data_IF_413782393462
#
_entry.id   IF_413782393462
#
_cell.length_a   1.000
_cell.length_b   1.000
_cell.length_c   1.000
_cell.angle_alpha   90.00
_cell.angle_beta   90.00
_cell.angle_gamma   90.00
#
_symmetry.space_group_name_H-M   'P 1'
#
loop_
_entity.id
_entity.type
_entity.pdbx_description
1 polymer ?
#
# COMPACT_ATOMS: atom_id res chain seq x y z
N UNK A 1 -31.59 8.45 -41.78
CA UNK A 1 -32.81 8.74 -40.23
C UNK A 1 -32.60 7.42 -40.23
N UNK A 2 -32.04 7.47 -38.52
CA UNK A 2 -31.89 6.49 -37.60
C UNK A 2 -31.14 6.87 -36.34
N UNK A 3 -32.10 7.03 -35.66
CA UNK A 3 -32.08 7.64 -34.23
C UNK A 3 -30.72 7.77 -33.78
N UNK A 4 -30.73 9.31 -33.14
CA UNK A 4 -29.58 9.21 -32.17
C UNK A 4 -30.59 8.62 -30.42
N UNK A 5 -29.61 8.50 -29.81
CA UNK A 5 -30.60 7.87 -28.29
C UNK A 5 -29.93 9.37 -27.66
N UNK A 6 -31.28 9.87 -27.40
CA UNK A 6 -31.27 10.99 -26.68
C UNK A 6 -31.48 10.72 -25.12
N UNK A 7 -31.15 9.29 -24.47
CA UNK A 7 -31.23 8.94 -23.51
C UNK A 7 -30.19 8.79 -22.21
N UNK A 8 -29.16 10.11 -23.01
CA UNK A 8 -28.24 10.32 -21.47
C UNK A 8 -28.75 12.31 -21.11
N UNK A 9 -29.68 12.04 -20.61
CA UNK A 9 -30.07 13.55 -19.94
C UNK A 9 -29.85 13.12 -18.46
N UNK A 10 -28.10 13.54 -18.32
CA UNK A 10 -27.36 14.45 -17.17
C UNK A 10 -28.02 14.58 -16.18
N UNK A 11 -27.68 13.15 -14.95
CA UNK A 11 -28.19 13.09 -13.60
C UNK A 11 -26.74 14.31 -13.06
N UNK A 12 -26.87 15.14 -13.11
CA UNK A 12 -26.35 16.08 -12.53
C UNK A 12 -26.47 16.06 -11.17
N UNK A 13 -25.11 15.66 -10.09
CA UNK A 13 -24.71 15.71 -8.49
C UNK A 13 -26.04 16.27 -7.58
N UNK A 14 -26.98 15.73 -6.49
CA UNK A 14 -27.87 16.36 -6.04
C UNK A 14 -26.98 17.39 -4.91
N UNK A 15 -26.03 17.31 -5.05
CA UNK A 15 -24.82 18.07 -3.53
C UNK A 15 -23.37 17.39 -4.02
N UNK A 16 -22.35 18.51 -3.16
CA UNK A 16 -21.28 18.13 -3.87
C UNK A 16 -20.58 17.38 -1.94
N UNK A 17 -19.99 16.24 -1.92
CA UNK A 17 -19.63 16.14 -0.47
C UNK A 17 -17.82 15.97 -0.67
N UNK A 18 -17.95 16.32 0.82
CA UNK A 18 -16.16 16.45 0.94
C UNK A 18 -15.52 15.68 2.39
N UNK A 19 -14.95 15.52 2.41
CA UNK A 19 -14.23 14.50 3.70
C UNK A 19 -12.71 15.52 3.58
N UNK A 20 -12.75 16.38 4.99
CA UNK A 20 -11.74 16.60 5.22
C UNK A 20 -10.90 16.60 6.99
N UNK A 21 -9.54 16.12 6.85
CA UNK A 21 -8.63 16.06 8.41
C UNK A 21 -9.08 17.10 8.87
N UNK A 22 -8.98 17.22 10.14
CA UNK A 22 -8.65 18.35 10.73
C UNK A 22 -7.32 18.85 10.80
N UNK A 23 -6.45 17.91 10.50
CA UNK A 23 -4.66 18.33 10.77
C UNK A 23 -3.95 18.54 8.96
N UNK A 24 -5.03 18.03 8.18
CA UNK A 24 -4.70 18.17 6.84
C UNK A 24 -3.68 18.98 5.99
N UNK A 25 -3.65 20.01 6.62
CA UNK A 25 -3.11 20.82 6.44
C UNK A 25 -0.97 21.07 6.93
N UNK A 26 -0.86 20.56 7.92
CA UNK A 26 -0.19 20.60 8.58
C UNK A 26 0.46 18.86 8.72
N UNK A 27 -0.13 18.28 8.41
CA UNK A 27 -0.16 16.64 8.35
C UNK A 27 1.09 16.24 7.11
N UNK A 28 1.49 15.81 7.58
CA UNK A 28 3.25 14.80 6.18
C UNK A 28 2.01 14.15 5.13
N UNK A 29 1.98 14.73 4.11
CA UNK A 29 1.29 14.05 3.07
C UNK A 29 2.36 12.70 2.15
N UNK A 30 2.10 12.29 1.31
CA UNK A 30 2.84 10.96 0.70
C UNK A 30 2.17 10.98 -0.52
N UNK A 31 2.97 10.89 -1.63
CA UNK A 31 2.63 10.21 -2.92
C UNK A 31 1.68 8.93 -2.64
N UNK A 32 0.63 8.51 -3.75
CA UNK A 32 -0.70 7.60 -3.84
C UNK A 32 -0.58 6.92 -5.19
N UNK A 33 0.04 6.26 -5.68
CA UNK A 33 -0.59 5.97 -6.87
C UNK A 33 -1.83 5.21 -7.46
N UNK A 34 -3.02 5.91 -7.55
CA UNK A 34 -4.49 5.43 -8.11
C UNK A 34 -4.31 3.88 -9.40
N UNK A 35 -5.62 3.99 -9.21
CA UNK A 35 -5.45 2.40 -10.66
C UNK A 35 -5.52 2.81 -11.85
N UNK A 36 -6.08 4.69 -12.00
CA UNK A 36 -5.89 5.44 -13.15
C UNK A 36 -4.45 5.48 -13.55
N UNK A 37 -3.51 5.14 -12.76
CA UNK A 37 -1.91 5.90 -13.16
C UNK A 37 -1.71 6.88 -12.65
N UNK A 38 -2.25 7.98 -11.86
CA UNK A 38 -2.22 9.43 -11.30
C UNK A 38 -2.00 9.32 -10.01
N UNK A 39 -0.73 9.89 -9.49
CA UNK A 39 -0.24 9.84 -8.44
C UNK A 39 -1.19 11.19 -7.70
N UNK A 40 -1.57 11.23 -6.20
CA UNK A 40 -2.25 12.38 -5.51
C UNK A 40 -1.43 12.08 -4.48
N UNK A 41 -1.25 13.20 -3.72
CA UNK A 41 -0.49 13.60 -2.24
C UNK A 41 -1.85 12.79 -1.69
N UNK A 42 -1.45 12.09 -0.07
CA UNK A 42 -2.43 12.04 0.28
C UNK A 42 -1.83 11.94 1.83
N UNK A 43 -2.66 11.88 2.93
CA UNK A 43 -2.19 12.21 4.65
C UNK A 43 -1.63 10.84 5.26
N UNK A 44 -0.92 11.04 5.12
CA UNK A 44 0.52 9.95 6.37
C UNK A 44 -0.57 9.88 7.47
N UNK A 45 -0.79 8.56 8.13
CA UNK A 45 -0.81 8.27 9.47
C UNK A 45 -0.18 6.87 9.98
N UNK A 46 0.00 7.04 11.16
CA UNK A 46 0.58 5.84 11.96
C UNK A 46 -1.02 5.17 12.57
N UNK A 47 -0.63 3.61 13.23
CA UNK A 47 -0.91 2.69 13.69
C UNK A 47 -1.60 3.42 15.35
N UNK A 48 -3.07 3.58 15.98
CA UNK A 48 -3.07 4.18 17.02
C UNK A 48 -2.94 5.76 17.13
N UNK A 49 -3.33 6.50 16.49
CA UNK A 49 -3.15 7.87 15.92
C UNK A 49 -4.99 8.04 16.04
N UNK A 50 -5.22 9.27 16.33
CA UNK A 50 -6.78 9.61 16.06
C UNK A 50 -6.84 10.12 15.06
N UNK A 51 -8.12 9.83 14.38
CA UNK A 51 -8.70 10.18 12.96
C UNK A 51 -9.49 11.16 12.76
N UNK A 52 -9.56 12.41 13.05
CA UNK A 52 -10.34 13.44 12.86
C UNK A 52 -10.07 14.58 11.74
N UNK A 53 -11.30 14.79 11.54
CA UNK A 53 -11.98 15.41 10.88
C UNK A 53 -13.42 16.02 10.30
N UNK A 54 -13.67 16.40 9.11
CA UNK A 54 -15.25 17.59 9.14
C UNK A 54 -16.08 16.63 7.88
N UNK A 55 -16.90 16.53 7.67
CA UNK A 55 -17.78 16.48 6.64
C UNK A 55 -18.76 17.30 5.88
N UNK A 56 -18.37 18.02 5.21
CA UNK A 56 -19.27 18.87 3.92
C UNK A 56 -20.57 18.49 3.14
N UNK A 57 -21.22 18.26 3.52
CA UNK A 57 -22.99 17.89 2.42
C UNK A 57 -22.73 19.60 2.28
N UNK A 58 -23.05 19.61 0.65
CA UNK A 58 -23.75 21.28 0.15
C UNK A 58 -24.53 20.78 -1.22
N UNK A 59 -25.51 21.21 -1.20
CA UNK A 59 -26.82 20.49 -1.71
C UNK A 59 -26.36 21.67 -2.96
N UNK A 60 -26.45 21.37 -4.02
CA UNK A 60 -26.51 22.27 -5.60
C UNK A 60 -27.79 23.81 -5.23
N UNK A 61 -27.55 24.45 -5.98
CA UNK A 61 -28.83 26.20 -5.27
C UNK A 61 -29.67 25.35 -6.48
N UNK A 62 -31.25 25.15 -5.56
CA UNK A 62 -32.26 24.95 -5.59
C UNK A 62 -32.45 23.73 -5.46
N UNK A 63 -31.44 23.09 -4.74
CA UNK A 63 -31.76 21.20 -4.97
C UNK A 63 -31.71 21.05 -3.07
N UNK A 64 -32.47 20.08 -2.56
CA UNK A 64 -32.38 19.86 -1.76
C UNK A 64 -32.04 18.28 -1.33
N UNK A 65 -31.63 17.90 -0.23
CA UNK A 65 -31.21 16.36 -0.13
C UNK A 65 -32.13 15.67 0.64
N UNK A 66 -32.83 14.99 0.24
CA UNK A 66 -33.62 13.85 1.10
C UNK A 66 -32.92 12.64 1.15
N UNK A 67 -32.58 12.05 3.18
CA UNK A 67 -31.85 10.99 3.36
C UNK A 67 -32.52 10.84 4.28
N UNK A 68 -32.17 9.12 4.35
CA UNK A 68 -32.13 8.19 5.29
C UNK A 68 -31.56 7.77 6.53
N UNK A 69 -30.61 9.27 6.27
CA UNK A 69 -29.16 8.91 7.37
C UNK A 69 -27.90 9.36 6.62
N UNK A 70 -27.15 10.29 7.39
CA UNK A 70 -25.59 10.25 7.24
C UNK A 70 -25.27 9.20 7.98
N UNK A 71 -23.74 8.52 7.51
CA UNK A 71 -22.97 7.86 8.49
C UNK A 71 -21.20 8.05 7.54
N UNK A 72 -20.45 8.19 8.29
CA UNK A 72 -19.35 8.26 8.05
C UNK A 72 -18.44 6.90 8.47
N UNK A 73 -17.80 6.19 7.73
CA UNK A 73 -17.06 4.80 8.12
C UNK A 73 -15.69 4.78 7.64
N UNK A 74 -15.05 4.39 8.75
CA UNK A 74 -13.52 4.00 8.22
C UNK A 74 -13.80 2.21 7.91
N UNK A 75 -13.55 1.94 6.60
CA UNK A 75 -13.66 0.66 6.06
C UNK A 75 -13.35 -0.52 6.76
N UNK A 76 -13.93 -1.11 6.98
CA UNK A 76 -13.48 -2.36 7.77
C UNK A 76 -13.10 -2.32 9.17
N UNK A 77 -13.80 -1.09 10.17
CA UNK A 77 -13.00 -0.96 11.52
C UNK A 77 -14.66 -0.76 11.76
N UNK A 78 -15.14 0.90 12.03
CA UNK A 78 -15.73 1.49 12.59
C UNK A 78 -16.10 2.35 12.02
N UNK A 79 -18.04 2.71 12.14
CA UNK A 79 -18.96 3.31 12.07
C UNK A 79 -19.38 4.07 12.82
N UNK A 80 -19.75 5.66 12.34
CA UNK A 80 -19.99 6.28 13.29
C UNK A 80 -21.63 7.42 12.06
N UNK A 81 -22.84 7.04 12.68
CA UNK A 81 -23.76 8.14 12.48
C UNK A 81 -23.47 9.30 12.76
N UNK A 82 -23.77 10.49 11.37
CA UNK A 82 -23.37 11.83 11.30
C UNK A 82 -25.24 12.49 11.36
N UNK A 83 -25.97 11.84 10.88
CA UNK A 83 -27.02 12.47 11.15
C UNK A 83 -27.96 10.84 10.61
N UNK A 84 -29.58 11.89 11.24
CA UNK A 84 -30.59 11.12 11.63
C UNK A 84 -31.28 10.86 9.94
N UNK A 85 -32.29 10.97 9.57
CA UNK A 85 -33.77 10.88 8.07
C UNK A 85 -34.09 11.88 8.37
N UNK A 86 -33.76 12.73 7.43
CA UNK A 86 -33.99 14.10 7.08
C UNK A 86 -33.93 14.71 5.74
N UNK A 87 -33.76 15.77 6.03
CA UNK A 87 -33.70 16.99 4.68
C UNK A 87 -32.50 17.68 5.10
N UNK A 88 -31.44 18.05 3.77
CA UNK A 88 -30.21 19.21 4.12
C UNK A 88 -30.96 20.15 2.62
N UNK A 89 -31.31 21.29 3.24
CA UNK A 89 -31.36 22.58 2.81
C UNK A 89 -30.09 23.24 1.79
N UNK A 90 -29.16 23.67 3.26
CA UNK A 90 -27.76 24.20 2.99
C UNK A 90 -26.63 23.34 3.40
N UNK A 91 -25.51 24.05 2.74
CA UNK A 91 -24.42 23.38 3.43
C UNK A 91 -24.52 23.20 4.86
N UNK A 92 -24.35 22.04 5.48
CA UNK A 92 -23.88 21.41 6.48
C UNK A 92 -22.59 20.81 6.64
N UNK A 93 -22.09 21.13 8.21
CA UNK A 93 -21.04 20.18 8.21
C UNK A 93 -20.88 19.47 9.20
N UNK A 94 -20.47 17.77 9.26
CA UNK A 94 -20.70 17.23 10.55
C UNK A 94 -19.24 16.62 10.79
N UNK A 95 -18.73 17.52 12.46
CA UNK A 95 -17.61 16.99 12.59
C UNK A 95 -17.32 15.35 13.22
N UNK A 96 -16.59 14.67 12.75
CA UNK A 96 -16.10 13.31 13.15
C UNK A 96 -14.44 13.24 13.65
N UNK A 97 -14.91 11.93 14.49
CA UNK A 97 -13.32 11.73 15.56
C UNK A 97 -13.73 10.28 15.54
N UNK A 98 -12.27 9.63 15.30
CA UNK A 98 -12.16 8.36 15.35
C UNK A 98 -10.55 8.16 16.39
N UNK A 99 -10.46 7.71 17.88
CA UNK A 99 -9.42 7.93 19.12
C UNK A 99 -8.91 6.54 18.94
N UNK A 100 -7.65 6.90 18.73
CA UNK A 100 -6.92 5.49 19.09
C UNK A 100 -6.94 4.19 18.03
N UNK A 101 -7.15 4.95 16.47
CA UNK A 101 -7.33 3.80 15.67
C UNK A 101 -6.57 2.94 15.60
N UNK A 102 -6.50 1.65 15.62
CA UNK A 102 -5.64 0.23 15.61
C UNK A 102 -5.55 0.48 13.61
N UNK A 103 -4.37 0.65 12.93
CA UNK A 103 -4.37 0.26 11.74
C UNK A 103 -2.80 -0.65 11.91
N UNK A 104 -2.81 -2.12 11.84
CA UNK A 104 -1.53 -3.01 12.58
C UNK A 104 -1.13 -3.20 11.06
N UNK A 105 -1.69 -3.08 9.88
CA UNK A 105 -0.72 -2.95 8.93
C UNK A 105 -0.44 -2.00 8.01
N UNK A 106 0.54 -1.47 6.88
CA UNK A 106 0.99 -0.76 6.11
C UNK A 106 -0.06 -1.07 5.03
N UNK A 107 -0.59 0.38 4.22
CA UNK A 107 -0.86 0.64 2.93
C UNK A 107 0.30 0.23 1.95
N UNK A 108 -0.66 -1.13 1.20
CA UNK A 108 0.12 -1.85 0.51
C UNK A 108 -0.65 -1.99 -1.04
N UNK A 109 -0.08 -1.63 -2.40
CA UNK A 109 -0.39 -1.60 -3.60
C UNK A 109 0.52 -2.25 -3.81
N UNK A 110 -0.11 -3.89 -4.49
CA UNK A 110 0.89 -4.58 -4.87
C UNK A 110 0.50 -5.29 -6.37
N UNK A 111 0.60 -6.39 -6.95
CA UNK A 111 0.31 -6.81 -8.42
C UNK A 111 -1.14 -7.06 -8.04
N UNK A 112 -1.63 -8.21 -7.24
CA UNK A 112 -2.32 -9.06 -7.16
C UNK A 112 -3.29 -8.46 -5.91
N UNK A 113 -2.62 -8.14 -4.99
CA UNK A 113 -3.44 -7.31 -3.59
C UNK A 113 -3.31 -6.04 -3.49
N UNK A 114 -4.18 -4.99 -3.17
CA UNK A 114 -4.61 -3.86 -2.58
C UNK A 114 -4.56 -3.93 -1.17
N UNK A 115 -3.96 -3.21 -0.17
CA UNK A 115 -3.87 -3.06 1.24
C UNK A 115 -4.22 -1.38 1.54
N UNK A 116 -5.67 -1.24 1.49
CA UNK A 116 -6.15 0.27 1.57
C UNK A 116 -6.78 0.79 2.83
N UNK A 117 -6.25 1.92 3.29
CA UNK A 117 -7.51 2.42 4.65
C UNK A 117 -7.81 3.36 4.33
N UNK A 118 -9.20 4.01 4.27
CA UNK A 118 -10.56 4.76 3.29
C UNK A 118 -11.37 5.37 4.45
N UNK A 119 -11.38 6.65 4.55
CA UNK A 119 -12.71 6.88 5.32
C UNK A 119 -13.84 7.43 3.87
N UNK A 120 -15.20 6.14 4.33
CA UNK A 120 -16.18 6.35 3.64
C UNK A 120 -17.32 7.33 4.16
N UNK A 121 -17.83 8.18 3.22
CA UNK A 121 -19.46 8.60 3.85
C UNK A 121 -20.11 8.09 2.86
N UNK A 122 -21.04 7.72 3.60
CA UNK A 122 -22.60 6.92 3.11
C UNK A 122 -23.75 8.30 3.32
N UNK A 123 -24.32 8.88 2.49
CA UNK A 123 -25.41 9.61 2.52
C UNK A 123 -26.64 8.43 1.75
N UNK A 124 -27.33 8.00 2.77
CA UNK A 124 -28.35 6.61 2.65
C UNK A 124 -29.56 7.88 1.88
N UNK A 125 -29.93 7.09 0.62
CA UNK A 125 -31.35 7.91 0.11
C UNK A 125 -32.59 7.28 -0.38
N UNK A 126 -33.81 7.14 -0.27
CA UNK A 126 -35.11 6.34 -0.38
C UNK A 126 -35.38 5.78 -1.82
N UNK A 127 -35.59 6.92 -3.28
CA UNK A 127 -35.76 6.56 -3.99
C UNK A 127 -34.31 6.94 -5.32
N UNK A 128 -33.59 7.55 -5.12
CA UNK A 128 -32.27 7.85 -5.97
C UNK A 128 -31.20 6.84 -4.70
N UNK A 129 -30.37 6.26 -5.49
CA UNK A 129 -29.48 5.49 -5.01
C UNK A 129 -28.22 6.46 -4.24
N UNK A 130 -27.83 5.73 -2.95
CA UNK A 130 -27.01 6.15 -2.10
C UNK A 130 -25.94 6.99 -2.65
N UNK A 131 -25.50 8.73 -2.20
CA UNK A 131 -24.12 9.17 -2.41
C UNK A 131 -23.46 8.94 -1.70
N UNK A 132 -21.92 8.01 -2.19
CA UNK A 132 -20.82 7.61 -1.58
C UNK A 132 -19.68 8.51 -1.98
N UNK A 133 -18.89 8.60 -0.98
CA UNK A 133 -17.93 9.69 -0.91
C UNK A 133 -16.60 9.28 -0.29
N UNK A 134 -15.30 8.93 -1.10
CA UNK A 134 -13.96 8.11 -0.32
C UNK A 134 -13.28 9.37 -0.35
N UNK A 135 -12.22 8.89 0.85
CA UNK A 135 -11.11 9.46 1.21
C UNK A 135 -10.20 8.91 1.50
N UNK A 136 -9.20 7.99 0.66
CA UNK A 136 -7.89 7.98 1.08
C UNK A 136 -6.81 8.05 1.49
N UNK A 137 -6.21 7.11 2.71
CA UNK A 137 -5.07 7.90 3.56
C UNK A 137 -4.04 6.71 3.32
N UNK A 138 -2.90 6.91 3.93
CA UNK A 138 -1.76 6.13 3.75
C UNK A 138 -1.12 5.79 5.16
N UNK A 139 -1.24 5.23 5.65
CA UNK A 139 -0.80 4.26 6.98
C UNK A 139 0.64 3.35 7.01
N UNK A 140 1.50 3.93 7.68
CA UNK A 140 3.12 3.67 7.56
C UNK A 140 3.48 3.38 8.94
N UNK A 141 3.97 2.21 9.49
CA UNK A 141 4.03 1.90 10.98
C UNK A 141 5.83 1.32 10.78
N UNK A 142 6.28 2.32 11.83
CA UNK A 142 7.83 2.35 12.12
C UNK A 142 8.07 0.76 12.90
N UNK A 143 9.32 0.07 12.81
CA UNK A 143 9.83 -1.02 13.70
C UNK A 143 11.26 -0.20 14.20
N UNK A 144 11.33 -0.59 15.74
CA UNK A 144 12.62 -0.57 16.49
C UNK A 144 14.02 -0.71 15.56
N UNK A 145 14.70 -0.13 15.89
CA UNK A 145 16.42 -1.10 14.97
C UNK A 145 16.41 -2.34 15.93
N UNK A 146 16.73 -3.81 14.65
CA UNK A 146 16.45 -4.65 15.72
C UNK A 146 17.73 -4.62 16.46
N UNK A 147 17.36 -5.41 17.75
CA UNK A 147 18.60 -5.59 19.05
C UNK A 147 19.91 -6.38 18.27
N UNK A 148 20.00 -6.79 17.35
CA UNK A 148 21.05 -8.04 17.10
C UNK A 148 20.61 -7.67 15.43
N UNK A 149 22.36 -7.13 14.66
CA UNK A 149 22.06 -6.97 13.37
C UNK A 149 23.16 -8.21 13.00
N UNK A 150 23.20 -9.16 12.92
CA UNK A 150 23.97 -10.51 12.70
C UNK A 150 24.04 -10.43 10.91
N UNK A 151 25.30 -10.10 10.62
CA UNK A 151 25.40 -10.33 8.94
C UNK A 151 24.82 -11.47 8.47
N UNK A 152 24.05 -11.30 7.39
CA UNK A 152 23.67 -12.32 6.53
C UNK A 152 25.07 -12.70 5.99
N UNK A 153 25.27 -14.22 5.87
CA UNK A 153 26.34 -14.87 5.10
C UNK A 153 25.26 -15.92 4.08
N UNK A 154 25.81 -15.67 2.90
CA UNK A 154 25.92 -16.72 1.81
C UNK A 154 26.93 -17.61 1.12
N UNK A 155 26.50 -18.90 1.34
CA UNK A 155 27.58 -19.52 0.50
C UNK A 155 27.06 -20.41 -0.52
N UNK A 156 27.87 -20.45 -1.59
CA UNK A 156 27.43 -21.48 -2.58
C UNK A 156 28.93 -22.09 -3.03
N UNK A 157 28.83 -23.59 -2.78
CA UNK A 157 29.92 -24.59 -3.66
C UNK A 157 29.51 -25.55 -3.97
N UNK A 158 30.48 -25.91 -5.13
CA UNK A 158 30.71 -27.05 -6.09
C UNK A 158 32.11 -27.62 -5.64
N UNK A 159 31.24 -28.94 -4.64
CA UNK A 159 32.91 -29.74 -4.42
C UNK A 159 33.62 -29.87 -5.30
N UNK A 160 34.85 -29.72 -4.85
CA UNK A 160 36.40 -29.98 -6.04
C UNK A 160 36.55 -28.66 -7.11
N UNK A 161 35.47 -28.30 -7.22
CA UNK A 161 35.25 -27.19 -8.86
C UNK A 161 35.60 -25.31 -8.06
N UNK A 162 34.37 -25.33 -6.91
CA UNK A 162 34.24 -23.77 -7.13
C UNK A 162 33.62 -23.63 -5.51
N UNK A 163 34.38 -22.54 -4.56
CA UNK A 163 33.40 -22.40 -4.09
C UNK A 163 33.62 -20.96 -3.42
N UNK A 164 32.32 -20.42 -3.90
CA UNK A 164 32.21 -18.73 -3.35
C UNK A 164 31.10 -18.28 -2.30
N UNK A 165 32.13 -17.53 -1.21
CA UNK A 165 31.51 -16.68 -0.24
C UNK A 165 30.65 -15.22 -0.78
N UNK A 166 29.63 -15.03 -0.89
CA UNK A 166 29.31 -13.76 -1.47
C UNK A 166 28.33 -12.64 -0.54
N UNK A 167 28.83 -11.72 -0.87
CA UNK A 167 27.79 -10.56 -0.03
C UNK A 167 26.87 -10.18 -1.62
N UNK A 168 25.56 -10.75 -1.69
CA UNK A 168 24.43 -10.06 -2.68
C UNK A 168 24.88 -9.91 -4.30
N UNK A 169 23.88 -10.37 -5.48
CA UNK A 169 23.60 -10.58 -6.67
C UNK A 169 22.41 -9.08 -6.75
N UNK A 170 21.13 -10.05 -6.42
CA UNK A 170 19.93 -9.75 -7.09
C UNK A 170 18.94 -9.76 -6.01
N UNK A 171 18.10 -8.44 -5.78
CA UNK A 171 17.34 -8.41 -4.82
C UNK A 171 15.79 -8.55 -5.52
N UNK A 172 15.09 -10.05 -5.47
CA UNK A 172 13.43 -10.03 -5.53
C UNK A 172 12.82 -9.92 -4.63
N UNK A 173 11.33 -9.36 -5.08
CA UNK A 173 10.01 -9.20 -4.32
C UNK A 173 9.21 -10.62 -5.16
N UNK A 174 9.22 -11.02 -3.43
CA UNK A 174 7.63 -12.08 -4.11
C UNK A 174 6.40 -11.79 -3.26
N UNK A 175 5.43 -11.78 -4.11
CA UNK A 175 4.19 -11.21 -3.58
C UNK A 175 3.37 -12.29 -3.21
N UNK A 176 3.02 -13.00 -2.46
CA UNK A 176 2.12 -14.22 -2.76
C UNK A 176 0.70 -13.59 -1.86
N UNK A 177 -0.29 -14.39 -2.69
CA UNK A 177 -2.03 -14.06 -2.58
C UNK A 177 -3.28 -15.26 -2.50
N UNK A 178 -3.74 -15.44 -1.40
CA UNK A 178 -4.47 -16.48 -1.46
C UNK A 178 -4.42 -17.11 -0.05
N UNK A 179 -5.28 -18.36 -0.16
CA UNK A 179 -4.76 -19.36 0.74
C UNK A 179 -4.44 -20.56 0.70
N UNK A 180 -4.29 -21.89 0.99
CA UNK A 180 -4.42 -23.12 1.02
C UNK A 180 -3.82 -23.63 -0.48
N UNK A 181 -4.62 -24.32 -1.24
CA UNK A 181 -4.52 -24.81 -3.16
C UNK A 181 -4.30 -23.67 -3.98
N UNK A 182 -5.31 -22.76 -3.42
CA UNK A 182 -5.70 -21.55 -4.25
C UNK A 182 -4.58 -20.04 -4.10
N UNK A 183 -3.20 -20.63 -4.35
CA UNK A 183 -1.87 -19.34 -3.45
C UNK A 183 -1.74 -19.27 -4.79
N UNK A 184 -1.96 -17.58 -5.74
CA UNK A 184 -0.69 -17.26 -6.73
C UNK A 184 0.38 -16.51 -6.00
N UNK A 185 1.24 -16.27 -6.63
CA UNK A 185 2.67 -16.24 -6.73
C UNK A 185 3.35 -14.82 -7.77
N UNK A 186 3.27 -13.50 -7.30
CA UNK A 186 4.39 -12.73 -8.24
C UNK A 186 5.44 -12.70 -7.77
N UNK A 187 6.73 -13.07 -8.95
CA UNK A 187 7.52 -12.41 -8.44
C UNK A 187 8.40 -11.24 -9.54
N UNK A 188 9.22 -10.32 -9.15
CA UNK A 188 9.54 -9.14 -9.46
C UNK A 188 10.94 -9.09 -8.72
N UNK A 189 11.59 -9.08 -10.43
CA UNK A 189 13.45 -8.54 -10.14
C UNK A 189 13.14 -7.11 -10.15
N UNK A 190 13.75 -6.59 -8.71
CA UNK A 190 13.70 -5.11 -8.43
C UNK A 190 15.20 -4.36 -8.88
N UNK A 191 16.03 -5.73 -8.85
CA UNK A 191 17.86 -4.82 -8.82
C UNK A 191 18.60 -6.23 -9.40
N UNK A 192 19.43 -5.71 -10.01
CA UNK A 192 20.58 -7.08 -10.83
C UNK A 192 21.71 -6.30 -10.86
N UNK A 193 22.34 -7.14 -10.00
CA UNK A 193 23.74 -6.74 -10.24
C UNK A 193 25.05 -7.44 -10.72
N UNK A 194 25.87 -6.74 -11.76
CA UNK A 194 26.80 -7.40 -11.95
C UNK A 194 27.82 -7.73 -11.27
N UNK A 195 28.55 -8.65 -10.74
CA UNK A 195 29.65 -8.82 -9.84
C UNK A 195 30.87 -8.93 -10.00
N UNK A 196 30.73 -10.10 -10.85
CA UNK A 196 32.59 -10.29 -11.55
C UNK A 196 31.97 -10.58 -13.61
N UNK A 197 32.82 -10.53 -14.10
CA UNK A 197 33.30 -11.38 -15.35
C UNK A 197 34.73 -12.06 -15.75
N UNK A 198 34.50 -13.05 -15.72
CA UNK A 198 35.36 -13.99 -15.43
C UNK A 198 35.61 -15.31 -14.58
N UNK A 199 36.46 -16.30 -14.07
CA UNK A 199 36.49 -17.12 -12.87
C UNK A 199 37.33 -16.66 -11.85
N UNK A 200 37.06 -16.48 -10.59
CA UNK A 200 37.19 -16.48 -9.55
C UNK A 200 38.21 -17.10 -8.85
N UNK A 201 39.56 -16.41 -8.09
CA UNK A 201 40.63 -17.28 -7.48
C UNK A 201 40.31 -17.89 -6.54
N UNK A 202 40.65 -19.06 -6.23
CA UNK A 202 40.90 -19.31 -4.91
C UNK A 202 41.35 -18.55 -3.69
N UNK A 203 40.31 -17.88 -2.55
CA UNK A 203 40.91 -17.35 -1.81
C UNK A 203 40.50 -15.65 -2.26
N UNK A 204 40.14 -15.62 -3.43
CA UNK A 204 39.90 -14.03 -3.92
C UNK A 204 38.25 -13.67 -3.02
N UNK A 205 38.12 -12.23 -2.36
CA UNK A 205 37.10 -11.77 -1.98
C UNK A 205 36.69 -10.62 -2.63
N UNK A 206 35.46 -10.62 -2.78
CA UNK A 206 34.76 -9.62 -3.89
C UNK A 206 34.14 -9.01 -2.70
N UNK A 207 34.16 -7.60 -2.54
CA UNK A 207 33.16 -6.68 -1.15
C UNK A 207 32.16 -6.09 -2.25
N UNK A 208 31.13 -6.10 -1.85
CA UNK A 208 29.77 -6.12 -2.85
C UNK A 208 28.82 -4.63 -1.58
N UNK A 209 28.77 -3.64 -2.26
CA UNK A 209 27.63 -2.94 -1.47
C UNK A 209 26.47 -2.90 -2.37
N UNK A 210 25.31 -3.06 -1.25
CA UNK A 210 23.89 -2.64 -2.39
C UNK A 210 23.12 -1.93 -1.62
N UNK A 211 23.10 -0.31 -2.53
CA UNK A 211 22.32 0.84 -1.64
C UNK A 211 20.68 0.85 -1.98
N UNK A 212 19.83 0.38 -0.59
CA UNK A 212 18.64 0.22 -1.52
C UNK A 212 17.68 1.48 -1.44
N UNK A 213 17.94 2.42 -1.37
CA UNK A 213 17.35 3.39 -1.27
C UNK A 213 17.02 3.84 -2.92
N UNK A 214 17.62 3.43 -4.10
CA UNK A 214 16.65 3.96 -5.69
C UNK A 214 15.65 3.39 -5.99
N UNK A 215 15.30 2.09 -4.84
CA UNK A 215 14.19 0.97 -5.11
C UNK A 215 13.15 1.70 -4.14
N UNK A 216 11.72 1.25 -5.44
CA UNK A 216 10.46 1.83 -4.65
C UNK A 216 10.47 0.13 -3.75
N UNK A 217 10.80 0.17 -2.19
CA UNK A 217 10.89 -0.71 -1.55
C UNK A 217 9.23 -0.79 -0.41
N UNK A 218 9.07 -1.82 0.08
CA UNK A 218 8.14 -1.93 0.92
C UNK A 218 8.68 -2.70 2.11
N UNK A 219 7.90 -2.43 3.19
CA UNK A 219 8.40 -3.38 4.40
C UNK A 219 7.74 -5.07 4.40
N UNK A 220 8.91 -5.88 4.57
CA UNK A 220 8.71 -7.25 4.37
C UNK A 220 6.97 -7.23 5.41
N UNK A 221 6.11 -8.07 4.63
CA UNK A 221 4.87 -8.13 5.16
C UNK A 221 4.45 -10.01 4.84
N UNK A 222 4.55 -10.72 6.68
CA UNK A 222 4.26 -11.41 6.83
C UNK A 222 2.69 -12.10 7.37
N UNK A 223 1.78 -13.24 5.97
CA UNK A 223 0.75 -13.19 6.66
C UNK A 223 -0.24 -12.74 6.78
N UNK A 224 -0.42 -11.60 6.34
CA UNK A 224 -0.80 -10.15 6.60
C UNK A 224 -2.70 -10.67 6.18
N UNK A 225 -3.50 -10.60 7.61
CA UNK A 225 -4.73 -11.40 7.67
C UNK A 225 -5.11 -12.57 7.13
N UNK A 226 -4.29 -13.59 6.93
CA UNK A 226 -3.76 -14.82 6.17
C UNK A 226 -4.55 -14.68 4.24
N UNK A 227 -4.20 -13.59 4.27
CA UNK A 227 -4.75 -13.16 2.54
C UNK A 227 -3.58 -12.87 1.71
N UNK A 228 -2.35 -12.83 2.64
CA UNK A 228 -1.00 -12.21 1.54
C UNK A 228 0.18 -12.26 2.15
N UNK A 229 1.29 -12.45 1.69
CA UNK A 229 2.50 -11.96 2.07
C UNK A 229 3.61 -10.77 0.73
N UNK A 230 4.16 -10.05 1.75
CA UNK A 230 5.64 -9.58 0.43
C UNK A 230 6.66 -10.36 1.06
N UNK A 231 7.70 -11.02 0.23
CA UNK A 231 8.73 -11.21 1.06
C UNK A 231 10.16 -10.90 -0.03
N UNK A 232 10.79 -10.76 0.55
CA UNK A 232 12.49 -9.78 -0.29
C UNK A 232 13.59 -10.98 -0.41
N UNK A 233 14.24 -11.63 -1.10
CA UNK A 233 14.93 -12.59 -1.33
C UNK A 233 16.11 -11.66 -1.98
N UNK A 234 17.24 -12.05 -1.55
CA UNK A 234 18.64 -12.06 -2.04
C UNK A 234 19.21 -13.43 -3.11
N UNK A 235 19.13 -13.26 -4.29
CA UNK A 235 19.72 -14.47 -5.18
C UNK A 235 20.20 -13.95 -5.65
N UNK A 236 21.69 -14.88 -5.71
CA UNK A 236 22.65 -15.03 -5.99
C UNK A 236 22.36 -15.79 -7.43
N UNK A 237 23.19 -15.69 -8.49
CA UNK A 237 23.39 -17.03 -10.01
C UNK A 237 24.83 -16.52 -10.38
N UNK A 238 25.13 -17.83 -10.57
CA UNK A 238 26.55 -18.00 -11.10
C UNK A 238 26.14 -18.69 -12.15
N UNK A 239 27.05 -18.56 -13.22
CA UNK A 239 26.93 -18.97 -14.85
C UNK A 239 28.72 -19.36 -14.72
N UNK A 240 28.72 -20.52 -15.43
CA UNK A 240 29.72 -21.63 -15.61
C UNK A 240 30.49 -21.16 -16.79
N UNK A 241 31.84 -21.85 -17.46
CA UNK A 241 31.98 -22.08 -18.96
C UNK A 241 31.17 -22.66 -19.70
N UNK A 242 30.67 -24.10 -18.77
CA UNK A 242 29.62 -24.80 -20.11
C UNK A 242 28.14 -24.23 -19.92
N UNK A 243 27.93 -22.75 -19.63
CA UNK A 243 26.78 -22.04 -19.58
C UNK A 243 25.62 -22.83 -18.43
N UNK A 244 26.29 -23.38 -17.57
CA UNK A 244 25.53 -24.43 -16.45
C UNK A 244 24.62 -22.98 -15.42
N UNK A 245 23.84 -22.94 -14.84
CA UNK A 245 23.36 -22.32 -14.22
C UNK A 245 23.18 -22.53 -12.28
N UNK A 246 23.11 -21.74 -11.50
CA UNK A 246 24.03 -22.31 -9.93
C UNK A 246 22.74 -20.94 -9.06
N UNK A 247 21.89 -21.73 -8.48
CA UNK A 247 21.48 -20.49 -7.45
C UNK A 247 21.59 -20.72 -6.67
N UNK A 248 21.05 -19.54 -5.82
CA UNK A 248 20.99 -19.87 -4.17
C UNK A 248 20.00 -18.80 -3.93
N UNK A 249 19.16 -18.75 -2.77
CA UNK A 249 18.55 -17.59 -2.58
C UNK A 249 18.43 -17.74 -1.23
N UNK A 250 18.11 -16.19 -0.27
CA UNK A 250 18.23 -16.13 0.61
C UNK A 250 17.18 -15.18 1.64
N UNK A 251 16.39 -15.34 2.46
CA UNK A 251 15.07 -14.52 2.27
C UNK A 251 16.13 -13.34 3.39
N UNK A 252 15.11 -11.92 2.72
CA UNK A 252 15.84 -10.90 3.59
C UNK A 252 14.26 -10.28 4.29
N UNK A 253 14.55 -9.57 5.52
CA UNK A 253 13.62 -8.84 5.86
C UNK A 253 13.72 -7.12 6.05
N UNK A 254 12.78 -6.36 4.78
CA UNK A 254 12.76 -5.21 5.06
C UNK A 254 12.00 -4.27 6.17
N UNK A 255 12.51 -3.63 6.50
CA UNK A 255 11.75 -2.96 7.52
C UNK A 255 11.81 -1.45 7.18
N UNK A 256 11.10 -0.70 8.40
CA UNK A 256 10.64 0.96 8.14
C UNK A 256 11.17 1.49 9.53
N UNK A 257 12.16 2.39 9.51
CA UNK A 257 13.05 2.48 10.22
C UNK A 257 12.35 3.97 10.67
N UNK A 258 11.85 4.25 12.05
CA UNK A 258 11.65 5.28 12.63
C UNK A 258 12.74 6.54 12.03
N UNK A 259 12.37 7.96 11.53
CA UNK A 259 13.77 8.92 11.48
C UNK A 259 13.69 9.32 12.84
N UNK A 260 15.03 9.09 13.02
CA UNK A 260 15.52 9.78 14.82
C UNK A 260 15.90 10.92 14.17
N UNK A 261 15.04 12.18 14.63
CA UNK A 261 14.94 13.40 14.42
C UNK A 261 16.45 13.83 15.85
#
# INVERSE_FOLDING_TARGET
MRMKNYLLGAFKPSCNVSIAFSDGKTRKQVPLKKGNGQTVLVPLFQSQENITGKVTIDPLQGKKVDHNGVKIELLGQIVRELDVPGEIYERKTYPFEFSTVEMPYETYNGVNVRLRYVLKVTISRGYAGSIVEYQDFVVRNYSPLPSINNGIKMEVGIEDCLHIEFEYNKSKRRESTGSGANTHVETETLAKYELMDGAPVRGESIPVRLFLSPYELTPTHRNINNKFSVKYYLNLVLVDEEDRRYFKQQEITIYRLQETT
#
